data_IF_899197040911
#
_entry.id   IF_899197040911
#
_cell.length_a   1.000
_cell.length_b   1.000
_cell.length_c   1.000
_cell.angle_alpha   90.00
_cell.angle_beta   90.00
_cell.angle_gamma   90.00
#
_symmetry.space_group_name_H-M   'P 1'
#
loop_
_entity.id
_entity.type
_entity.pdbx_description
1 polymer ?
#
# COMPACT_ATOMS: atom_id res chain seq x y z
N UNK A 1 -7.92 10.54 -4.43
CA UNK A 1 -7.32 10.07 -4.59
C UNK A 1 -6.15 10.14 -5.20
N UNK A 2 -6.16 10.48 -6.97
CA UNK A 2 -4.89 10.77 -7.71
C UNK A 2 -3.90 11.67 -7.01
N UNK A 3 -4.18 13.28 -6.74
CA UNK A 3 -4.22 14.19 -6.46
C UNK A 3 -2.99 13.66 -4.87
N UNK A 4 -3.44 13.25 -3.94
CA UNK A 4 -3.47 13.25 -2.61
C UNK A 4 -1.71 12.08 -2.85
N UNK A 5 -1.80 11.08 -3.60
CA UNK A 5 -0.44 9.99 -4.03
C UNK A 5 0.17 10.33 -4.89
N UNK A 6 0.19 11.82 -5.06
CA UNK A 6 1.00 12.82 -6.28
C UNK A 6 1.42 13.72 -5.37
N UNK A 7 1.18 13.83 -4.31
CA UNK A 7 1.60 15.06 -2.83
C UNK A 7 2.31 14.39 -2.05
N UNK A 8 2.04 13.34 -1.50
CA UNK A 8 3.17 12.35 -1.06
C UNK A 8 4.17 11.80 -1.97
N UNK A 9 3.89 11.52 -3.12
CA UNK A 9 4.99 11.23 -4.33
C UNK A 9 6.22 12.62 -3.71
N UNK A 10 5.47 13.83 -4.09
CA UNK A 10 6.57 14.92 -4.22
C UNK A 10 7.20 15.44 -2.95
N UNK A 11 6.62 15.19 -1.45
CA UNK A 11 6.91 15.02 -0.28
C UNK A 11 7.75 13.93 0.12
N UNK A 12 7.84 12.73 -0.98
CA UNK A 12 8.99 11.99 -0.07
C UNK A 12 10.30 12.16 -1.37
N UNK A 13 10.00 12.26 -2.29
CA UNK A 13 11.11 13.09 -3.38
C UNK A 13 11.93 13.96 -2.70
N UNK A 14 11.41 14.91 -1.57
CA UNK A 14 12.78 15.62 -0.74
C UNK A 14 13.31 15.29 -0.38
N UNK A 15 13.57 14.20 0.33
CA UNK A 15 14.35 13.18 1.21
C UNK A 15 14.95 13.80 2.31
N UNK A 16 14.10 15.15 2.95
CA UNK A 16 14.24 15.47 3.64
C UNK A 16 13.28 14.63 5.13
N UNK A 17 12.86 13.73 5.02
CA UNK A 17 11.99 12.97 6.03
C UNK A 17 12.61 11.97 6.01
N UNK A 18 12.81 11.26 7.12
CA UNK A 18 13.17 9.73 7.44
C UNK A 18 11.93 8.52 7.58
N UNK A 19 10.90 9.35 7.79
CA UNK A 19 9.63 8.73 8.11
C UNK A 19 8.11 10.03 8.03
N UNK A 20 7.70 9.10 7.21
CA UNK A 20 6.27 10.24 7.16
C UNK A 20 5.01 9.59 7.29
N UNK A 21 4.40 10.38 8.23
CA UNK A 21 3.18 9.67 8.85
C UNK A 21 1.82 10.61 8.13
N UNK A 22 0.96 10.26 7.77
CA UNK A 22 -0.67 10.76 7.24
C UNK A 22 -1.92 10.18 7.68
N UNK A 23 -2.28 11.93 8.21
CA UNK A 23 -3.81 11.67 8.89
C UNK A 23 -4.63 11.23 7.89
N UNK A 24 -5.18 10.41 7.59
CA UNK A 24 -6.42 10.28 7.09
C UNK A 24 -7.97 10.57 7.78
N UNK A 25 -8.03 11.89 7.49
CA UNK A 25 -9.01 12.44 8.41
C UNK A 25 -10.42 11.91 7.68
N UNK A 26 -10.40 12.06 6.11
CA UNK A 26 -11.91 11.61 5.62
C UNK A 26 -12.68 10.14 6.14
N UNK A 27 -13.77 10.52 5.98
CA UNK A 27 -14.59 8.85 6.23
C UNK A 27 -14.37 7.69 5.23
N UNK A 28 -14.05 8.40 3.66
CA UNK A 28 -13.77 7.45 2.18
C UNK A 28 -12.76 8.53 1.83
N UNK A 29 -12.45 7.48 0.99
CA UNK A 29 -11.52 8.22 0.01
C UNK A 29 -11.76 7.31 -1.54
N UNK A 30 -12.40 7.71 -2.35
CA UNK A 30 -12.33 6.99 -3.96
C UNK A 30 -10.82 6.39 -4.50
N UNK A 31 -10.55 5.69 -4.75
CA UNK A 31 -9.07 5.18 -5.04
C UNK A 31 -9.61 5.35 -6.99
N UNK A 32 -9.23 6.14 -7.52
CA UNK A 32 -9.71 6.90 -8.91
C UNK A 32 -9.27 5.09 -9.73
N UNK A 33 -10.55 5.49 -11.12
CA UNK A 33 -10.69 4.69 -11.61
C UNK A 33 -10.15 4.77 -13.14
N UNK A 34 -10.03 5.78 -12.64
CA UNK A 34 -9.19 6.69 -14.30
C UNK A 34 -7.88 7.41 -13.81
N UNK A 35 -6.97 6.93 -13.86
CA UNK A 35 -5.51 7.78 -13.62
C UNK A 35 -4.72 6.43 -13.30
N UNK A 36 -3.69 7.39 -12.37
CA UNK A 36 -2.46 6.09 -12.06
C UNK A 36 -2.31 6.48 -10.56
N UNK A 37 -2.72 5.23 -10.11
CA UNK A 37 -2.67 5.24 -8.54
C UNK A 37 -1.33 4.58 -8.21
N UNK A 38 0.09 5.17 -8.40
CA UNK A 38 0.88 5.14 -8.43
C UNK A 38 1.84 5.71 -6.94
N UNK A 39 2.04 5.23 -5.61
CA UNK A 39 3.02 5.82 -4.82
C UNK A 39 4.28 5.25 -4.64
N UNK A 40 5.67 6.04 -4.56
CA UNK A 40 7.07 5.84 -4.86
C UNK A 40 7.22 5.82 -3.13
N UNK A 41 7.87 4.99 -2.69
CA UNK A 41 8.28 4.75 -1.69
C UNK A 41 9.63 5.30 -1.37
N UNK A 42 10.44 6.65 -0.67
CA UNK A 42 11.32 6.89 -0.84
C UNK A 42 11.81 6.74 0.77
N UNK A 43 11.13 6.34 2.14
CA UNK A 43 11.22 6.80 2.81
C UNK A 43 10.26 5.88 3.70
N UNK A 44 9.85 5.81 5.02
CA UNK A 44 8.96 5.30 6.09
C UNK A 44 7.07 5.54 5.73
N UNK A 45 6.72 5.45 5.49
CA UNK A 45 5.09 5.79 4.94
C UNK A 45 4.61 5.05 6.33
N UNK A 46 3.75 5.69 7.00
CA UNK A 46 2.43 5.20 7.61
C UNK A 46 1.25 5.90 7.29
N UNK A 47 -0.05 5.38 6.64
CA UNK A 47 -1.30 5.64 6.76
C UNK A 47 -1.89 5.43 7.66
N UNK A 48 -2.43 6.24 8.43
CA UNK A 48 -3.01 6.15 9.57
C UNK A 48 -4.99 6.73 9.72
N UNK A 49 -5.74 6.45 10.07
CA UNK A 49 -6.91 7.23 10.73
C UNK A 49 -7.20 6.69 12.08
N UNK A 50 -7.61 7.79 13.03
CA UNK A 50 -8.20 7.52 14.40
C UNK A 50 -9.26 7.52 14.70
N UNK A 51 -10.29 7.81 13.37
CA UNK A 51 -11.76 7.43 13.38
C UNK A 51 -11.95 5.95 12.74
N UNK A 52 -10.93 5.31 11.70
CA UNK A 52 -10.97 4.55 10.81
C UNK A 52 -11.36 5.18 9.25
N UNK A 53 -11.30 4.68 8.35
CA UNK A 53 -10.96 5.25 7.67
C UNK A 53 -11.54 4.19 5.79
N UNK A 54 -11.89 4.50 4.98
CA UNK A 54 -12.13 3.64 3.86
C UNK A 54 -11.69 4.17 2.37
N UNK A 55 -10.77 3.50 2.02
CA UNK A 55 -10.29 3.24 1.05
C UNK A 55 -11.18 2.15 -0.36
N UNK A 56 -11.86 3.40 -0.81
CA UNK A 56 -12.96 2.28 -1.82
C UNK A 56 -12.25 2.26 -3.35
N UNK A 57 -12.35 1.09 -3.84
CA UNK A 57 -11.95 0.90 -5.07
C UNK A 57 -12.91 0.69 -6.17
N UNK A 58 -14.04 0.80 -5.75
CA UNK A 58 -15.47 1.44 -6.95
C UNK A 58 -15.42 0.30 -7.85
N UNK A 59 -15.48 -0.86 -7.25
CA UNK A 59 -15.47 -2.41 -7.78
C UNK A 59 -15.17 -2.29 -9.22
N UNK A 60 -14.25 -1.70 -9.22
CA UNK A 60 -13.06 -1.67 -10.49
C UNK A 60 -11.47 -2.13 -10.87
N UNK A 61 -10.91 -3.22 -11.32
CA UNK A 61 -9.94 -3.31 -11.38
C UNK A 61 -8.60 -2.50 -11.51
N UNK A 62 -9.09 -1.36 -12.23
CA UNK A 62 -8.20 0.24 -12.67
C UNK A 62 -8.11 0.85 -11.43
N UNK A 63 -8.54 0.18 -10.05
CA UNK A 63 -8.45 1.40 -8.82
C UNK A 63 -7.58 1.01 -8.32
N UNK A 64 -6.74 -0.42 -8.56
CA UNK A 64 -5.51 -0.84 -7.56
C UNK A 64 -4.64 0.01 -7.76
N UNK A 65 -3.94 -0.38 -6.29
CA UNK A 65 -2.74 0.94 -6.14
C UNK A 65 -1.36 -0.21 -6.54
N UNK A 66 -0.28 0.82 -6.80
CA UNK A 66 0.88 0.23 -7.54
C UNK A 66 1.77 1.18 -6.50
N UNK A 67 2.50 0.60 -5.68
CA UNK A 67 3.55 0.88 -4.64
C UNK A 67 4.83 0.08 -5.01
N UNK A 68 5.82 1.33 -5.70
CA UNK A 68 7.21 1.30 -6.28
C UNK A 68 8.17 1.40 -4.46
N UNK A 69 9.04 0.66 -4.48
CA UNK A 69 10.15 0.85 -3.53
C UNK A 69 11.26 0.85 -4.37
N UNK A 70 11.58 2.21 -4.16
CA UNK A 70 12.74 2.80 -5.21
C UNK A 70 14.47 2.08 -4.59
N UNK A 71 14.99 2.31 -5.72
CA UNK A 71 16.77 1.55 -4.86
C UNK A 71 17.22 2.40 -4.04
N UNK A 72 17.92 1.43 -3.45
CA UNK A 72 18.69 2.21 -2.18
C UNK A 72 18.12 2.36 -0.85
N UNK A 73 16.67 2.27 -0.54
CA UNK A 73 16.22 2.06 0.57
C UNK A 73 16.37 1.09 1.62
N UNK A 74 17.31 1.27 2.71
CA UNK A 74 17.20 -0.13 3.42
C UNK A 74 16.42 0.10 4.34
N UNK A 75 15.85 -0.94 4.99
CA UNK A 75 14.84 -1.16 5.77
C UNK A 75 13.69 -0.41 5.73
N UNK A 76 13.14 -0.35 4.35
CA UNK A 76 11.82 0.57 4.06
C UNK A 76 10.56 0.21 4.74
N UNK A 77 10.03 0.83 5.39
CA UNK A 77 8.44 0.34 5.85
C UNK A 77 7.02 0.94 5.22
N UNK A 78 6.25 0.54 4.82
CA UNK A 78 4.69 1.30 4.49
C UNK A 78 3.71 0.06 5.52
N UNK A 79 3.01 1.01 6.49
CA UNK A 79 1.98 0.72 7.34
C UNK A 79 0.80 1.16 7.03
N UNK A 80 -0.31 0.63 6.92
CA UNK A 80 -1.93 0.91 6.92
C UNK A 80 -2.35 0.35 8.42
N UNK A 81 -2.79 1.89 9.19
CA UNK A 81 -3.42 1.76 10.51
C UNK A 81 -4.37 1.75 10.47
N UNK A 82 -5.82 1.25 10.46
CA UNK A 82 -7.01 1.18 10.78
C UNK A 82 -7.88 1.87 9.80
N UNK A 83 -7.32 0.74 8.45
CA UNK A 83 -7.95 1.20 7.58
C UNK A 83 -8.96 -0.05 6.70
N UNK A 84 -10.09 0.67 6.04
CA UNK A 84 -11.45 -0.98 5.51
C UNK A 84 -10.43 -0.63 4.00
N UNK A 85 -10.18 -1.61 3.34
CA UNK A 85 -10.19 -1.53 1.75
C UNK A 85 -11.90 -2.22 1.50
N UNK A 86 -11.77 -1.65 0.57
CA UNK A 86 -13.67 -1.77 0.40
C UNK A 86 -13.70 -2.22 -1.21
N UNK A 87 -14.96 -2.60 -1.29
CA UNK A 87 -14.84 -2.66 -3.07
C UNK A 87 -14.03 -3.26 -4.10
N UNK A 88 -13.33 -4.05 -3.93
CA UNK A 88 -12.44 -4.76 -4.94
C UNK A 88 -13.08 -5.64 -5.65
N UNK A 89 -14.11 -6.31 -6.57
CA UNK A 89 -14.17 -7.75 -7.02
C UNK A 89 -13.52 -7.85 -8.40
N UNK A 90 -13.18 -8.73 -8.98
CA UNK A 90 -12.89 -9.34 -10.03
C UNK A 90 -12.58 -10.29 -10.12
N UNK A 91 -13.86 -11.38 -11.03
CA UNK A 91 -13.47 -12.71 -11.01
C UNK A 91 -12.28 -13.20 -11.88
N UNK A 92 -11.33 -12.38 -11.93
CA UNK A 92 -10.10 -12.57 -12.37
C UNK A 92 -8.55 -13.25 -11.48
N UNK A 93 -8.09 -14.39 -11.51
CA UNK A 93 -7.12 -14.68 -10.92
C UNK A 93 -5.57 -13.62 -10.60
N UNK A 94 -5.35 -13.00 -11.81
CA UNK A 94 -4.29 -12.25 -11.63
C UNK A 94 -4.46 -10.56 -11.51
N UNK A 95 -5.97 -10.38 -11.18
CA UNK A 95 -5.94 -8.93 -10.26
C UNK A 95 -5.49 -9.18 -9.19
N UNK A 96 -5.07 -7.83 -8.43
CA UNK A 96 -4.85 -7.48 -7.14
C UNK A 96 -5.04 -6.19 -7.11
N UNK A 97 -5.87 -5.80 -5.55
CA UNK A 97 -6.20 -4.49 -4.83
C UNK A 97 -4.85 -3.80 -5.06
N UNK A 98 -3.45 -4.53 -4.24
CA UNK A 98 -2.45 -3.98 -4.41
C UNK A 98 -1.64 -4.33 -4.83
N UNK A 99 -0.67 -3.41 -5.50
CA UNK A 99 1.09 -4.16 -6.31
C UNK A 99 2.12 -3.63 -5.63
N UNK A 100 2.95 -4.55 -5.18
CA UNK A 100 4.38 -3.99 -4.59
C UNK A 100 5.52 -4.03 -5.40
N UNK A 101 6.04 -3.21 -5.80
CA UNK A 101 7.07 -3.37 -7.13
C UNK A 101 8.53 -2.83 -6.17
N UNK A 102 9.11 -3.95 -6.10
CA UNK A 102 10.48 -4.10 -5.14
C UNK A 102 11.21 -4.38 -6.24
N UNK A 103 11.94 -2.89 -6.33
CA UNK A 103 13.15 -2.51 -7.63
C UNK A 103 14.36 -3.26 -7.33
N UNK A 104 14.47 -3.11 -5.79
CA UNK A 104 16.09 -3.75 -5.26
C UNK A 104 16.00 -5.33 -4.98
N UNK A 105 17.30 -5.67 -4.69
CA UNK A 105 17.72 -7.39 -4.96
C UNK A 105 17.71 -7.27 -3.08
N UNK A 106 17.02 -6.95 -2.00
CA UNK A 106 17.22 -7.42 -0.59
C UNK A 106 15.80 -7.30 -0.44
N UNK A 107 15.69 -8.14 0.64
CA UNK A 107 14.54 -8.73 1.55
C UNK A 107 14.02 -7.85 2.72
N UNK A 108 14.69 -6.90 2.57
CA UNK A 108 14.69 -5.40 3.75
C UNK A 108 13.98 -4.85 3.60
N UNK A 109 12.51 -5.05 3.64
CA UNK A 109 11.26 -4.09 3.45
C UNK A 109 10.38 -4.71 4.38
N UNK A 110 9.16 -3.77 4.67
CA UNK A 110 8.23 -4.03 6.10
C UNK A 110 6.74 -3.32 5.08
N UNK A 111 6.16 -4.34 4.96
CA UNK A 111 4.60 -4.04 4.68
C UNK A 111 3.62 -4.39 5.90
N UNK A 112 3.21 -3.82 6.28
CA UNK A 112 2.48 -3.94 7.69
C UNK A 112 0.91 -3.28 7.06
N UNK A 113 -0.31 -4.39 7.42
CA UNK A 113 -1.35 -4.07 8.02
C UNK A 113 -1.72 -4.16 9.47
N UNK A 114 -2.14 -3.30 10.00
CA UNK A 114 -2.43 -2.94 11.47
C UNK A 114 -3.78 -2.73 11.86
N UNK A 115 -4.74 -3.35 12.03
CA UNK A 115 -6.32 -3.08 12.36
C UNK A 115 -6.70 -3.30 11.42
N UNK A 116 -6.46 -3.55 9.75
CA UNK A 116 -6.98 -3.12 8.93
C UNK A 116 -8.41 -4.29 8.45
N UNK A 117 -9.59 -3.77 7.82
CA UNK A 117 -10.65 -4.50 7.08
C UNK A 117 -10.18 -4.57 6.26
N UNK A 118 -10.33 -6.11 5.15
CA UNK A 118 -10.22 -6.52 3.72
C UNK A 118 -11.76 -6.73 3.55
N UNK A 119 -12.92 -5.81 2.85
CA UNK A 119 -14.47 -6.50 2.76
C UNK A 119 -14.78 -5.98 1.39
N UNK A 120 -15.48 -7.10 1.10
CA UNK A 120 -15.91 -7.17 -0.70
C UNK A 120 -14.62 -7.27 -1.70
N UNK A 121 -14.06 -8.28 -1.25
CA UNK A 121 -12.75 -8.44 -1.62
C UNK A 121 -12.25 -9.64 -2.87
N UNK A 122 -13.18 -9.73 -3.74
CA UNK A 122 -13.26 -10.79 -4.88
C UNK A 122 -11.95 -11.23 -5.69
N UNK A 123 -10.89 -10.78 -5.17
CA UNK A 123 -9.70 -11.00 -5.91
C UNK A 123 -8.39 -11.20 -5.10
N UNK A 124 -7.21 -10.74 -5.80
CA UNK A 124 -5.92 -10.77 -4.84
C UNK A 124 -6.22 -9.64 -3.90
N UNK A 125 -5.67 -9.57 -2.58
CA UNK A 125 -5.65 -8.76 -1.83
C UNK A 125 -3.91 -7.99 -2.59
N UNK A 126 -2.88 -9.07 -2.63
CA UNK A 126 -2.03 -7.90 -2.94
C UNK A 126 -1.38 -8.78 -3.78
N UNK A 127 0.05 -8.76 -4.90
CA UNK A 127 0.96 -8.99 -5.59
C UNK A 127 2.19 -8.54 -5.38
N UNK A 128 3.53 -9.22 -5.32
CA UNK A 128 4.77 -8.81 -4.82
C UNK A 128 5.32 -9.19 -6.41
N UNK A 129 6.00 -7.57 -6.96
CA UNK A 129 6.84 -7.61 -8.26
C UNK A 129 8.52 -8.12 -7.31
N UNK A 130 9.05 -8.88 -8.20
CA UNK A 130 9.85 -8.85 -7.54
C UNK A 130 11.37 -9.73 -8.60
N UNK A 131 12.58 -9.57 -8.40
CA UNK A 131 13.99 -9.83 -9.13
C UNK A 131 14.36 -10.89 -7.90
N UNK A 132 15.07 -12.09 -7.92
CA UNK A 132 15.91 -13.10 -7.04
C UNK A 132 16.18 -11.95 -5.63
N UNK A 133 15.43 -12.07 -5.15
CA UNK A 133 15.89 -11.21 -3.51
C UNK A 133 16.88 -12.53 -2.87
N UNK A 134 18.01 -11.11 -2.33
CA UNK A 134 18.85 -12.18 -1.68
C UNK A 134 18.30 -11.60 -0.55
N UNK A 135 18.50 -13.00 0.73
CA UNK A 135 17.82 -12.74 1.97
C UNK A 135 18.85 -12.33 3.22
N UNK A 136 18.56 -11.03 3.40
CA UNK A 136 19.61 -10.15 4.66
C UNK A 136 18.82 -10.67 5.85
N UNK A 137 17.75 -10.58 5.60
CA UNK A 137 16.53 -10.75 6.87
C UNK A 137 16.21 -12.10 6.80
N UNK A 138 15.85 -12.71 8.08
CA UNK A 138 15.01 -13.77 8.21
C UNK A 138 13.51 -13.46 9.41
N UNK A 139 13.45 -12.08 9.15
CA UNK A 139 11.87 -11.80 9.47
C UNK A 139 11.08 -11.85 8.59
N UNK A 140 9.68 -11.49 8.53
CA UNK A 140 8.75 -11.46 8.03
C UNK A 140 8.45 -9.85 7.19
N UNK A 141 8.06 -10.28 5.75
CA UNK A 141 8.62 -8.62 4.90
C UNK A 141 6.88 -8.46 4.82
N UNK A 142 5.90 -9.10 5.39
CA UNK A 142 4.39 -8.84 5.28
C UNK A 142 3.92 -8.97 6.08
N UNK A 143 3.47 -8.29 6.94
CA UNK A 143 2.50 -8.61 8.15
C UNK A 143 0.75 -8.02 8.53
N UNK A 144 -0.39 -8.91 8.60
CA UNK A 144 -1.27 -9.02 8.75
C UNK A 144 -1.28 -8.71 10.46
N UNK A 145 -1.51 -7.55 11.11
CA UNK A 145 -1.81 -7.41 12.82
C UNK A 145 -3.32 -7.06 12.84
N UNK A 146 -4.06 -8.52 13.63
CA UNK A 146 -5.84 -8.29 13.60
C UNK A 146 -6.27 -7.43 12.85
N UNK A 147 -6.56 -8.07 11.75
CA UNK A 147 -7.16 -7.92 9.96
C UNK A 147 -8.29 -8.47 10.24
N UNK A 148 -9.21 -8.17 9.58
CA UNK A 148 -10.44 -8.65 9.43
C UNK A 148 -10.60 -8.66 7.85
N UNK A 149 -11.06 -10.18 7.23
CA UNK A 149 -11.26 -10.44 5.76
C UNK A 149 -12.57 -10.85 5.71
N UNK A 150 -13.64 -10.34 5.23
CA UNK A 150 -14.75 -9.97 5.04
C UNK A 150 -15.43 -10.42 3.35
#
# INVERSE_FOLDING_TARGET
>A
MEEFLSTINTIGFSNKYNKIKINLIDKIYNVTTNGRNSLNIFTDIIFYSEKGTIFDFQNSDKSHITIEFKPNLTNAKIIFQNITFYNYNYDVLDKYLLFFDITYDHNDFLIEFDNCTFKNINSCIFSLGYYCMKSLKNSPQIIFNNCKFL
#
